data_IF_343927845070
#
_entry.id   IF_343927845070
#
_cell.length_a   1.000
_cell.length_b   1.000
_cell.length_c   1.000
_cell.angle_alpha   90.00
_cell.angle_beta   90.00
_cell.angle_gamma   90.00
#
_symmetry.space_group_name_H-M   'P 1'
#
loop_
_entity.id
_entity.type
_entity.pdbx_description
1 polymer ?
#
# COMPACT_ATOMS: atom_id res chain seq x y z
N UNK A 1 14.71 -14.01 -30.58
CA UNK A 1 13.02 -13.61 -30.88
C UNK A 1 12.66 -12.52 -29.79
N UNK A 2 12.23 -11.08 -30.21
CA UNK A 2 11.83 -10.58 -29.01
C UNK A 2 10.80 -10.95 -28.11
N UNK A 3 10.50 -10.89 -27.22
CA UNK A 3 8.95 -11.47 -26.43
C UNK A 3 7.85 -10.68 -26.91
N UNK A 4 7.00 -11.75 -27.69
CA UNK A 4 5.67 -10.80 -27.82
C UNK A 4 4.71 -10.34 -26.97
N UNK A 5 5.29 -9.70 -25.85
CA UNK A 5 4.28 -9.08 -24.57
C UNK A 5 4.05 -7.62 -24.82
N UNK A 6 5.11 -7.25 -26.29
CA UNK A 6 4.72 -5.42 -26.36
C UNK A 6 3.48 -5.47 -26.93
N UNK A 7 2.37 -6.38 -26.99
CA UNK A 7 1.41 -5.96 -28.00
C UNK A 7 0.03 -6.44 -27.41
N UNK A 8 -0.22 -6.68 -25.87
CA UNK A 8 -1.70 -6.23 -25.34
C UNK A 8 -1.36 -4.57 -25.23
N UNK A 9 -2.44 -3.86 -26.02
CA UNK A 9 -2.85 -2.69 -25.45
C UNK A 9 -2.54 -2.43 -23.91
N UNK A 10 -1.02 -2.21 -23.58
CA UNK A 10 -1.12 -2.24 -22.39
C UNK A 10 -1.06 -0.37 -21.92
N UNK A 11 -2.57 0.14 -22.24
CA UNK A 11 -2.16 1.44 -20.95
C UNK A 11 -2.15 1.30 -19.76
N UNK A 12 -1.37 0.11 -19.55
CA UNK A 12 -0.84 0.05 -17.80
C UNK A 12 0.61 0.46 -18.09
N UNK A 13 1.00 1.07 -19.28
CA UNK A 13 3.10 1.72 -18.91
C UNK A 13 2.58 3.07 -18.68
N UNK A 14 1.44 3.64 -18.55
CA UNK A 14 1.02 4.69 -18.21
C UNK A 14 0.91 5.21 -16.28
N UNK A 15 0.55 4.19 -15.99
CA UNK A 15 0.51 4.18 -14.77
C UNK A 15 1.47 4.08 -13.75
N UNK A 16 2.00 4.81 -13.01
CA UNK A 16 3.38 5.61 -12.50
C UNK A 16 2.94 6.01 -10.95
N UNK A 17 4.03 4.96 -10.18
CA UNK A 17 4.20 5.40 -8.56
C UNK A 17 5.02 5.96 -8.23
N UNK A 18 4.81 6.97 -7.12
CA UNK A 18 5.95 7.51 -6.11
C UNK A 18 5.93 6.92 -4.69
N UNK A 19 6.84 5.77 -4.71
CA UNK A 19 6.47 5.23 -2.67
C UNK A 19 7.45 6.07 -1.83
N UNK A 20 6.32 6.67 -0.94
CA UNK A 20 7.13 7.88 0.36
C UNK A 20 7.33 6.85 1.55
N UNK A 21 8.19 6.99 2.00
CA UNK A 21 8.34 6.80 3.39
C UNK A 21 8.98 7.80 4.12
N UNK A 22 8.89 7.86 5.70
CA UNK A 22 9.83 8.41 6.26
C UNK A 22 10.61 7.86 7.48
N UNK A 23 11.53 8.25 8.24
CA UNK A 23 11.99 7.71 9.03
C UNK A 23 13.43 8.68 9.75
N UNK A 24 13.19 8.78 11.36
CA UNK A 24 14.22 9.27 11.80
C UNK A 24 15.25 7.57 12.51
N UNK A 25 15.29 6.48 12.30
CA UNK A 25 15.70 5.55 13.15
C UNK A 25 15.91 4.40 11.68
N UNK A 26 17.24 3.61 11.82
CA UNK A 26 17.40 2.48 10.64
C UNK A 26 17.82 1.52 11.30
N UNK A 27 17.21 0.69 12.00
CA UNK A 27 17.18 -0.93 12.34
C UNK A 27 17.51 -2.02 11.49
N UNK A 28 16.98 -3.24 11.44
CA UNK A 28 16.67 -4.16 10.50
C UNK A 28 15.60 -3.74 9.77
N UNK A 29 14.70 -3.65 10.51
CA UNK A 29 12.80 -2.97 9.81
C UNK A 29 13.20 -1.99 8.91
N UNK A 30 13.75 -1.09 8.82
CA UNK A 30 13.92 0.10 7.82
C UNK A 30 14.85 -0.47 6.79
N UNK A 31 15.85 -1.26 7.06
CA UNK A 31 16.87 -1.65 6.48
C UNK A 31 15.93 -2.74 5.35
N UNK A 32 15.08 -3.36 5.76
CA UNK A 32 14.46 -4.48 4.85
C UNK A 32 13.75 -3.29 4.24
N UNK A 33 13.01 -3.12 4.08
CA UNK A 33 12.21 -1.77 3.80
C UNK A 33 12.52 -1.30 2.53
N UNK A 34 13.77 -0.84 3.08
CA UNK A 34 14.77 0.34 2.06
C UNK A 34 15.56 -0.93 0.91
N UNK A 35 15.64 -2.22 1.03
CA UNK A 35 15.93 -2.94 0.76
C UNK A 35 15.03 -3.31 -0.96
N UNK A 36 13.99 -3.40 -0.30
CA UNK A 36 12.78 -3.69 -1.03
C UNK A 36 12.63 -3.32 -2.19
N UNK A 37 12.67 -1.55 -2.20
CA UNK A 37 12.36 -0.13 -3.14
C UNK A 37 13.19 -0.74 -4.25
N UNK A 38 14.17 -1.17 -3.93
CA UNK A 38 15.43 -1.75 -5.37
C UNK A 38 14.56 -2.74 -5.73
N UNK A 39 13.93 -3.69 -5.27
CA UNK A 39 13.37 -4.88 -5.85
C UNK A 39 12.13 -3.97 -6.84
N UNK A 40 11.36 -3.65 -6.16
CA UNK A 40 10.05 -2.75 -6.69
C UNK A 40 10.52 -2.13 -7.91
N UNK A 41 11.46 -1.60 -7.80
CA UNK A 41 12.30 -0.55 -9.23
C UNK A 41 11.76 -1.74 -10.18
N UNK A 42 12.05 -2.92 -10.15
CA UNK A 42 12.00 -3.60 -11.45
C UNK A 42 10.33 -3.75 -12.34
N UNK A 43 9.81 -3.44 -11.22
CA UNK A 43 8.21 -3.51 -11.96
C UNK A 43 8.22 -2.45 -13.13
N UNK A 44 9.50 -1.49 -13.12
CA UNK A 44 9.11 -0.38 -13.96
C UNK A 44 8.67 0.99 -14.27
N UNK A 45 7.73 0.89 -12.94
CA UNK A 45 6.67 1.90 -13.35
C UNK A 45 6.92 3.07 -11.59
N UNK A 46 7.76 2.28 -10.86
CA UNK A 46 7.71 3.00 -9.20
C UNK A 46 9.25 3.60 -9.27
N UNK A 47 8.97 4.48 -8.56
CA UNK A 47 10.19 5.09 -8.21
C UNK A 47 10.07 4.91 -6.34
N UNK A 48 10.98 5.65 -6.02
CA UNK A 48 10.70 5.74 -4.30
C UNK A 48 11.63 7.03 -3.45
N UNK A 49 10.88 7.26 -2.95
CA UNK A 49 11.60 8.41 -2.37
C UNK A 49 11.47 8.23 -0.65
N UNK A 50 12.48 8.66 0.47
CA UNK A 50 12.60 8.41 1.67
C UNK A 50 13.01 9.80 2.31
N UNK A 51 12.28 10.62 3.49
CA UNK A 51 12.58 11.90 3.51
C UNK A 51 12.86 11.57 4.94
N UNK A 52 14.03 12.46 5.38
CA UNK A 52 14.29 12.23 6.57
C UNK A 52 15.65 13.17 6.34
N UNK A 53 15.89 13.81 7.84
CA UNK A 53 17.55 14.83 8.11
C UNK A 53 18.40 14.42 9.06
N UNK A 54 18.47 12.67 8.63
CA UNK A 54 19.68 11.84 9.45
C UNK A 54 20.46 11.12 8.56
N UNK A 55 21.66 11.71 8.01
CA UNK A 55 22.90 11.70 7.20
C UNK A 55 23.08 9.93 6.97
N UNK A 56 22.61 9.48 8.34
CA UNK A 56 23.48 7.87 7.85
C UNK A 56 22.18 7.50 7.00
N UNK A 57 20.97 7.73 7.43
CA UNK A 57 20.04 6.87 6.60
C UNK A 57 20.11 7.58 5.22
N UNK A 58 20.19 8.90 5.42
CA UNK A 58 20.15 8.85 3.52
C UNK A 58 21.21 8.61 2.59
N UNK A 59 22.42 8.58 3.24
CA UNK A 59 23.29 8.06 2.71
C UNK A 59 23.03 6.23 1.85
N UNK A 60 22.50 5.84 3.14
CA UNK A 60 21.76 4.30 2.66
C UNK A 60 21.16 4.06 2.02
N UNK A 61 20.17 4.89 1.76
CA UNK A 61 19.44 5.18 0.74
C UNK A 61 19.58 5.41 -0.50
N UNK A 62 20.72 6.11 -0.67
CA UNK A 62 21.42 6.51 -1.41
C UNK A 62 22.14 5.56 -2.35
N UNK A 63 22.75 5.02 -1.46
CA UNK A 63 23.79 3.26 -2.11
C UNK A 63 22.72 2.79 -3.02
N UNK A 64 21.32 2.44 -2.28
CA UNK A 64 20.35 1.81 -2.65
C UNK A 64 19.19 2.52 -4.11
N UNK A 65 20.18 3.65 -4.63
CA UNK A 65 19.54 4.04 -5.49
C UNK A 65 18.08 4.95 -5.21
N UNK A 66 17.60 5.09 -3.94
CA UNK A 66 16.58 5.61 -3.29
C UNK A 66 16.70 7.03 -3.27
N UNK A 67 15.73 7.43 -3.54
CA UNK A 67 15.99 9.31 -3.53
C UNK A 67 15.45 9.77 -2.22
N UNK A 68 16.42 10.54 -1.69
CA UNK A 68 16.15 11.09 -0.39
C UNK A 68 15.48 12.98 -0.31
N UNK A 69 14.93 13.21 0.45
CA UNK A 69 14.68 14.45 0.73
C UNK A 69 14.46 14.86 1.83
N UNK A 70 15.08 15.98 2.56
CA UNK A 70 14.94 16.85 3.71
C UNK A 70 13.34 16.95 4.49
N UNK A 71 13.05 16.44 5.45
CA UNK A 71 12.15 17.24 6.29
C UNK A 71 12.12 18.88 6.90
N UNK A 72 10.89 19.48 5.96
CA UNK A 72 10.86 20.67 5.89
C UNK A 72 10.51 21.54 6.85
N UNK A 73 9.31 20.75 7.13
CA UNK A 73 8.29 21.04 8.42
C UNK A 73 7.81 20.01 9.02
N UNK A 74 7.93 20.59 10.54
CA UNK A 74 7.88 19.94 12.04
C UNK A 74 6.63 20.44 12.58
N UNK A 75 6.26 19.72 13.20
CA UNK A 75 5.31 20.10 14.63
C UNK A 75 6.61 20.54 15.85
N UNK A 76 5.63 21.18 16.89
CA UNK A 76 6.23 21.31 18.02
C UNK A 76 7.03 20.32 18.65
N UNK A 77 6.54 18.93 18.60
CA UNK A 77 7.46 18.10 19.17
C UNK A 77 7.99 17.70 18.01
N UNK A 78 8.75 18.36 17.15
CA UNK A 78 9.65 17.56 16.01
C UNK A 78 9.16 16.91 14.72
N UNK A 79 8.09 16.66 15.02
CA UNK A 79 7.79 15.26 14.20
C UNK A 79 7.23 15.91 12.54
N UNK A 80 7.50 14.84 11.70
CA UNK A 80 7.38 15.62 10.50
C UNK A 80 6.17 15.11 9.73
N UNK A 81 5.51 16.83 8.97
CA UNK A 81 4.20 17.26 8.97
C UNK A 81 3.70 16.40 8.04
N UNK A 82 2.92 15.55 7.63
CA UNK A 82 2.96 14.75 6.70
C UNK A 82 2.25 15.57 5.50
N UNK A 83 1.12 16.28 5.73
CA UNK A 83 1.05 17.25 4.05
C UNK A 83 1.85 18.03 3.42
N UNK A 84 2.64 18.21 4.02
CA UNK A 84 3.74 19.24 3.61
C UNK A 84 5.06 18.31 2.64
N UNK A 85 4.95 17.11 3.19
CA UNK A 85 5.64 16.14 2.46
C UNK A 85 4.77 15.11 1.00
N UNK A 86 3.77 15.11 1.62
CA UNK A 86 2.80 14.76 0.42
C UNK A 86 2.86 16.26 -0.96
N UNK A 87 2.64 17.13 -0.08
CA UNK A 87 2.77 18.25 -0.87
C UNK A 87 4.17 18.65 -1.95
N UNK A 88 5.07 18.40 -1.20
CA UNK A 88 6.57 18.32 -1.74
C UNK A 88 6.66 17.26 -2.65
N UNK A 89 6.18 16.06 -2.72
CA UNK A 89 5.98 14.99 -3.71
C UNK A 89 5.37 15.11 -4.73
N UNK A 90 4.11 15.87 -4.76
CA UNK A 90 3.22 15.98 -5.42
C UNK A 90 3.78 17.37 -6.40
N UNK A 91 4.62 18.21 -5.87
CA UNK A 91 5.14 19.09 -6.59
C UNK A 91 6.24 18.81 -7.84
N UNK A 92 7.04 17.78 -6.99
CA UNK A 92 8.66 17.37 -7.60
C UNK A 92 8.01 16.34 -8.92
N UNK A 93 6.82 15.61 -8.25
CA UNK A 93 6.71 14.19 -9.49
C UNK A 93 4.92 14.43 -9.57
N UNK A 94 4.71 15.29 -10.82
CA UNK A 94 2.90 15.44 -10.61
C UNK A 94 2.12 14.92 -11.31
N UNK A 95 2.82 13.53 -11.81
CA UNK A 95 1.94 12.62 -13.16
C UNK A 95 2.00 11.11 -12.26
N UNK A 96 2.77 11.54 -11.07
CA UNK A 96 3.11 10.24 -10.34
C UNK A 96 1.98 9.67 -9.42
N UNK A 97 0.96 8.84 -9.36
CA UNK A 97 0.53 7.63 -7.86
C UNK A 97 1.13 7.58 -6.75
N UNK A 98 0.66 8.18 -5.69
CA UNK A 98 1.65 8.36 -4.47
C UNK A 98 1.11 7.23 -3.50
N UNK A 99 2.29 6.57 -3.34
CA UNK A 99 1.91 5.40 -2.37
C UNK A 99 2.56 5.62 -1.30
N UNK A 100 1.85 5.82 0.23
CA UNK A 100 2.50 6.32 1.25
C UNK A 100 2.54 4.80 2.21
N UNK A 101 3.34 4.90 3.02
CA UNK A 101 3.83 3.44 3.98
C UNK A 101 4.71 3.91 4.62
N UNK A 102 4.62 3.65 5.90
CA UNK A 102 5.65 3.68 7.04
C UNK A 102 7.15 2.96 6.88
N UNK A 103 8.39 3.09 6.94
CA UNK A 103 9.23 2.35 6.84
C UNK A 103 9.64 0.82 7.26
N UNK A 104 8.77 0.70 8.33
CA UNK A 104 8.35 -0.78 8.52
C UNK A 104 7.65 -1.85 7.96
N UNK A 105 7.52 -1.42 6.52
CA UNK A 105 6.52 -2.36 5.68
C UNK A 105 6.82 -2.76 4.69
N UNK A 106 7.02 -4.22 4.54
CA UNK A 106 7.19 -4.77 3.25
C UNK A 106 6.04 -4.80 2.11
N UNK A 107 5.95 -4.16 1.45
CA UNK A 107 4.82 -3.82 0.28
C UNK A 107 4.66 -4.83 -0.83
N UNK A 108 3.42 -5.64 -0.93
CA UNK A 108 3.42 -6.49 -2.05
C UNK A 108 3.49 -6.21 -3.22
N UNK A 109 4.84 -6.31 -4.08
CA UNK A 109 4.62 -6.10 -5.63
C UNK A 109 2.79 -6.33 -6.22
N UNK A 110 2.24 -7.22 -5.86
CA UNK A 110 0.53 -7.49 -6.39
C UNK A 110 -0.17 -6.61 -6.16
N UNK A 111 0.14 -5.78 -4.59
CA UNK A 111 -0.76 -4.83 -4.52
C UNK A 111 -0.52 -3.68 -5.25
N UNK A 112 0.58 -3.23 -5.57
CA UNK A 112 1.01 -2.17 -6.73
C UNK A 112 0.48 -2.73 -8.49
N UNK A 113 0.51 -3.89 -8.73
CA UNK A 113 0.39 -4.35 -9.70
C UNK A 113 -1.16 -4.32 -9.89
N UNK A 114 -1.83 -4.69 -9.26
CA UNK A 114 -3.43 -4.78 -8.83
C UNK A 114 -4.01 -3.07 -9.08
N UNK A 115 -3.05 -2.10 -8.01
CA UNK A 115 -3.56 -1.28 -8.48
C UNK A 115 -3.13 -0.21 -9.68
N UNK A 116 -2.61 -0.61 -10.45
CA UNK A 116 -2.26 0.02 -11.51
C UNK A 116 -3.07 -0.63 -12.28
N UNK A 117 -3.52 -1.86 -12.64
CA UNK A 117 -4.49 -2.51 -13.41
C UNK A 117 -5.88 -1.34 -13.07
N UNK A 118 -6.65 -1.51 -11.87
CA UNK A 118 -7.19 -0.39 -11.50
C UNK A 118 -7.41 0.55 -11.88
N UNK A 119 -6.41 1.27 -12.00
CA UNK A 119 -6.40 2.29 -12.24
C UNK A 119 -6.42 2.92 -14.08
N UNK A 120 -6.03 1.63 -14.65
CA UNK A 120 -5.96 2.02 -16.22
C UNK A 120 -7.03 1.85 -16.96
N UNK A 121 -8.12 0.97 -16.35
CA UNK A 121 -9.60 0.78 -16.29
C UNK A 121 -10.61 1.76 -15.83
N UNK A 122 -10.26 2.55 -15.30
CA UNK A 122 -11.30 3.80 -14.57
C UNK A 122 -11.18 5.22 -15.66
N UNK A 123 -12.49 5.57 -15.69
CA UNK A 123 -12.81 6.53 -16.42
C UNK A 123 -12.01 8.02 -15.47
N UNK A 124 -12.47 8.12 -14.28
CA UNK A 124 -12.47 8.86 -13.01
C UNK A 124 -11.53 9.10 -12.58
N UNK A 125 -10.73 10.15 -11.40
CA UNK A 125 -9.34 10.35 -10.86
C UNK A 125 -9.57 9.90 -9.33
N UNK A 126 -11.03 9.84 -8.63
CA UNK A 126 -11.78 9.94 -7.36
C UNK A 126 -11.82 8.46 -6.99
N UNK A 127 -10.68 7.98 -6.58
CA UNK A 127 -10.17 7.09 -5.65
C UNK A 127 -9.44 6.98 -4.45
N UNK A 128 -9.63 6.55 -3.41
CA UNK A 128 -7.94 5.87 -2.54
C UNK A 128 -7.91 4.39 -2.44
N UNK A 129 -6.71 3.93 -2.79
CA UNK A 129 -6.52 2.33 -2.43
C UNK A 129 -6.06 2.47 -1.10
N UNK A 130 -6.38 1.36 -0.06
CA UNK A 130 -5.92 1.56 1.52
C UNK A 130 -5.67 0.20 1.29
N UNK A 131 -4.84 -0.16 2.45
CA UNK A 131 -4.29 -1.40 2.86
C UNK A 131 -4.05 -1.81 4.45
N UNK A 132 -4.40 -3.08 4.97
CA UNK A 132 -3.76 -3.35 6.49
C UNK A 132 -3.03 -4.14 6.01
N UNK A 133 -1.98 -4.51 7.03
CA UNK A 133 -0.98 -5.30 6.81
C UNK A 133 -1.00 -6.24 7.56
N UNK A 134 -0.51 -7.54 8.04
CA UNK A 134 0.17 -8.67 8.88
C UNK A 134 1.25 -8.09 9.37
N UNK A 135 0.65 -8.27 10.63
CA UNK A 135 2.07 -8.37 11.45
C UNK A 135 3.08 -9.60 11.43
N UNK A 136 4.18 -9.84 11.38
CA UNK A 136 5.11 -10.75 10.94
C UNK A 136 6.07 -10.62 11.54
N UNK A 137 6.43 -11.62 12.41
CA UNK A 137 8.19 -11.89 12.42
C UNK A 137 9.41 -11.86 11.78
N UNK A 138 9.42 -10.74 10.75
CA UNK A 138 10.58 -10.66 10.05
C UNK A 138 12.01 -10.43 11.06
N UNK A 139 12.56 -11.58 11.09
CA UNK A 139 13.93 -11.13 11.75
C UNK A 139 15.03 -11.23 10.29
N UNK A 140 15.10 -12.02 9.56
CA UNK A 140 15.89 -11.66 8.13
C UNK A 140 16.41 -10.35 8.16
N UNK A 141 17.31 -10.55 7.07
CA UNK A 141 17.91 -9.12 6.15
C UNK A 141 17.30 -10.10 4.63
N UNK A 142 16.95 -8.91 4.05
CA UNK A 142 16.45 -9.17 2.75
C UNK A 142 17.46 -9.46 1.70
N UNK A 143 17.40 -10.51 0.89
CA UNK A 143 18.85 -10.57 0.18
C UNK A 143 18.39 -10.95 -0.64
N UNK A 144 17.12 -11.54 -1.07
CA UNK A 144 16.69 -11.86 -2.68
C UNK A 144 16.53 -10.22 -3.77
N UNK A 145 16.72 -10.79 -4.82
CA UNK A 145 17.33 -9.55 -5.83
C UNK A 145 15.71 -9.90 -6.67
N UNK A 146 15.15 -10.90 -6.81
CA UNK A 146 13.81 -11.04 -7.80
C UNK A 146 13.00 -10.43 -7.50
N UNK A 147 11.85 -9.92 -8.04
CA UNK A 147 10.25 -9.84 -7.82
C UNK A 147 9.91 -10.88 -7.47
N UNK A 148 9.98 -12.14 -8.05
CA UNK A 148 9.11 -13.17 -7.66
C UNK A 148 9.62 -13.94 -6.46
N UNK A 149 11.23 -13.76 -6.06
CA UNK A 149 11.51 -14.29 -4.76
C UNK A 149 10.89 -13.70 -3.53
N UNK A 150 10.88 -12.24 -3.92
CA UNK A 150 10.64 -11.18 -2.87
C UNK A 150 8.82 -11.37 -2.69
N UNK A 151 7.75 -10.94 -3.73
CA UNK A 151 6.75 -12.12 -3.43
C UNK A 151 6.43 -13.17 -2.68
N UNK A 152 7.06 -14.05 -3.33
CA UNK A 152 6.99 -15.50 -2.36
C UNK A 152 7.39 -15.53 -0.74
N UNK A 153 8.80 -14.82 -0.63
CA UNK A 153 9.06 -14.46 0.72
C UNK A 153 7.91 -13.63 1.44
N UNK A 154 7.06 -12.55 0.84
CA UNK A 154 6.22 -11.91 1.65
C UNK A 154 4.73 -13.52 1.67
N UNK A 155 4.74 -14.11 1.03
CA UNK A 155 3.70 -14.83 1.34
C UNK A 155 3.88 -15.92 2.35
N UNK A 156 5.07 -16.28 2.31
CA UNK A 156 5.26 -17.26 3.53
C UNK A 156 5.51 -16.67 4.73
N UNK A 157 6.16 -15.62 4.64
CA UNK A 157 6.17 -14.58 6.06
C UNK A 157 4.49 -13.71 6.35
N UNK A 158 3.35 -14.42 5.39
CA UNK A 158 1.92 -13.66 5.70
C UNK A 158 1.39 -15.10 7.09
N UNK A 159 2.04 -15.59 7.86
CA UNK A 159 1.17 -16.18 8.55
C UNK A 159 1.03 -15.53 10.10
N UNK A 160 1.43 -14.06 10.29
CA UNK A 160 1.17 -13.34 11.85
C UNK A 160 -0.22 -13.23 11.52
N UNK A 161 -0.53 -12.01 12.80
CA UNK A 161 -1.84 -11.54 13.04
C UNK A 161 -1.94 -9.91 12.04
N UNK A 162 -3.24 -10.43 11.33
CA UNK A 162 -3.95 -9.23 10.24
C UNK A 162 -4.03 -7.80 11.62
N UNK A 163 -3.54 -6.65 11.69
CA UNK A 163 -4.04 -5.32 11.96
C UNK A 163 -5.74 -5.22 12.08
N UNK A 164 -5.72 -4.22 12.83
CA UNK A 164 -6.88 -4.18 13.23
C UNK A 164 -7.76 -3.70 11.87
N UNK A 165 -8.99 -3.92 11.81
CA UNK A 165 -9.74 -3.29 10.89
C UNK A 165 -9.74 -1.35 10.62
N UNK A 166 -9.67 -0.80 11.36
CA UNK A 166 -9.11 0.20 11.74
C UNK A 166 -7.69 0.91 11.74
N UNK A 167 -6.89 0.10 11.33
CA UNK A 167 -5.37 0.60 11.13
C UNK A 167 -5.31 0.53 9.69
N UNK A 168 -5.10 1.42 8.64
CA UNK A 168 -4.89 1.34 7.88
C UNK A 168 -2.88 1.79 7.53
N UNK A 169 -2.09 1.05 7.17
CA UNK A 169 -0.71 1.17 6.78
C UNK A 169 -0.13 1.54 5.52
N UNK A 170 -1.14 1.20 4.42
CA UNK A 170 -0.45 1.57 3.31
C UNK A 170 -1.41 2.62 2.66
N UNK A 171 -1.62 3.69 1.92
CA UNK A 171 -2.20 4.98 0.83
C UNK A 171 -1.87 4.58 -0.45
N UNK A 172 -3.35 4.70 -1.33
CA UNK A 172 -2.22 4.78 -2.77
C UNK A 172 -3.19 6.05 -3.08
N UNK A 173 -2.57 7.25 -3.45
CA UNK A 173 -3.34 8.31 -3.75
C UNK A 173 -3.42 9.15 -5.43
N UNK A 174 -4.19 9.17 -6.44
CA UNK A 174 -4.09 9.26 -7.30
C UNK A 174 -3.47 10.61 -7.46
N UNK A 175 -2.74 10.94 -8.71
CA UNK A 175 -1.44 12.36 -9.03
C UNK A 175 -2.15 13.68 -8.74
N UNK A 176 -3.53 13.25 -8.69
CA UNK A 176 -4.63 14.44 -8.80
C UNK A 176 -5.27 15.11 -7.92
N UNK A 177 -4.82 14.14 -6.68
CA UNK A 177 -5.47 14.28 -5.03
C UNK A 177 -4.97 15.69 -4.46
N UNK A 178 -6.11 16.32 -3.67
CA UNK A 178 -5.18 17.52 -3.51
C UNK A 178 -4.84 17.50 -1.96
N UNK A 179 -3.89 17.87 -1.73
CA UNK A 179 -3.49 17.49 -0.25
C UNK A 179 -3.30 18.48 0.40
N UNK A 180 -3.51 19.66 0.06
CA UNK A 180 -3.68 21.28 0.57
C UNK A 180 -4.26 21.29 1.74
N UNK A 181 -5.53 20.72 1.45
CA UNK A 181 -6.85 20.58 3.08
C UNK A 181 -6.58 19.81 3.77
N UNK A 182 -5.32 18.42 3.49
CA UNK A 182 -5.49 17.44 4.52
C UNK A 182 -4.76 18.19 5.82
N UNK A 183 -5.14 17.71 6.69
CA UNK A 183 -5.15 18.19 8.03
C UNK A 183 -3.65 18.20 8.24
N UNK A 184 -2.84 18.84 9.00
CA UNK A 184 -1.15 18.79 9.20
C UNK A 184 -0.85 17.93 10.22
N UNK A 185 -1.61 16.34 10.08
CA UNK A 185 -1.01 15.58 11.25
C UNK A 185 0.26 14.71 10.76
N UNK A 186 0.71 14.91 11.91
CA UNK A 186 2.20 14.14 11.78
C UNK A 186 2.47 12.57 11.84
N UNK A 187 3.36 12.27 11.40
CA UNK A 187 3.54 10.81 11.29
C UNK A 187 4.35 10.28 12.81
N UNK A 188 4.29 8.83 12.85
CA UNK A 188 4.71 8.41 14.22
C UNK A 188 3.54 8.61 15.22
N UNK A 189 2.23 9.20 15.02
CA UNK A 189 1.47 8.88 15.82
C UNK A 189 -0.03 9.19 15.68
N UNK A 190 -1.31 8.54 16.76
CA UNK A 190 -2.38 8.26 16.50
C UNK A 190 -3.08 8.74 15.60
N UNK A 191 -4.09 8.37 14.89
CA UNK A 191 -5.02 8.85 13.88
C UNK A 191 -4.21 9.14 12.53
N UNK A 192 -3.47 8.97 12.21
CA UNK A 192 -2.64 9.51 10.85
C UNK A 192 -3.75 8.70 9.62
N UNK A 193 -4.11 8.03 9.91
CA UNK A 193 -4.93 6.75 8.71
C UNK A 193 -6.28 7.65 9.27
N UNK A 194 -7.42 7.72 9.88
CA UNK A 194 -8.36 8.32 10.35
C UNK A 194 -8.41 9.99 9.70
N UNK A 195 -7.42 10.68 9.87
CA UNK A 195 -7.41 11.87 9.23
C UNK A 195 -7.17 11.77 7.74
N UNK A 196 -6.44 10.98 6.98
CA UNK A 196 -6.45 10.87 5.37
C UNK A 196 -7.75 10.00 4.78
N UNK A 197 -8.39 9.27 5.82
CA UNK A 197 -9.45 8.44 5.32
C UNK A 197 -10.74 9.73 5.08
N UNK A 198 -10.93 10.13 6.48
CA UNK A 198 -11.40 11.76 6.77
C UNK A 198 -11.38 12.45 5.60
N UNK A 199 -10.55 12.94 5.42
CA UNK A 199 -10.23 13.58 3.99
C UNK A 199 -10.55 13.54 2.57
N UNK A 200 -10.09 12.05 2.42
CA UNK A 200 -11.11 11.18 1.18
C UNK A 200 -12.80 11.61 1.47
N UNK A 201 -13.25 11.20 2.16
CA UNK A 201 -14.53 10.79 1.83
C UNK A 201 -14.90 12.19 1.82
N UNK A 202 -14.64 13.32 2.46
CA UNK A 202 -15.12 14.66 2.97
C UNK A 202 -14.96 15.09 1.36
N UNK A 203 -13.98 14.98 1.01
CA UNK A 203 -13.86 14.95 -0.98
C UNK A 203 -14.32 14.15 -1.97
N UNK A 204 -15.09 13.29 -1.29
CA UNK A 204 -15.80 11.89 -1.99
C UNK A 204 -15.27 11.55 -2.81
N UNK A 205 -14.15 10.70 -2.56
CA UNK A 205 -13.37 9.55 -2.89
C UNK A 205 -13.85 8.24 -2.78
N UNK A 206 -13.99 7.28 -3.67
CA UNK A 206 -14.24 6.05 -3.73
C UNK A 206 -13.26 5.55 -2.26
N UNK A 207 -13.10 4.72 -1.66
CA UNK A 207 -11.96 3.97 -1.19
C UNK A 207 -12.20 2.33 -1.16
N UNK A 208 -11.04 2.10 -1.62
CA UNK A 208 -10.54 0.72 -2.29
C UNK A 208 -10.13 -0.44 -1.25
N UNK A 209 -10.52 -1.38 -0.62
CA UNK A 209 -9.71 -1.88 0.66
C UNK A 209 -8.89 -3.16 0.15
N UNK A 210 -7.64 -2.96 -0.22
CA UNK A 210 -6.78 -3.42 -1.01
C UNK A 210 -5.86 -4.82 0.12
N UNK A 211 -6.69 -5.22 1.55
CA UNK A 211 -6.07 -5.72 2.51
C UNK A 211 -5.86 -7.30 1.94
N UNK A 212 -6.72 -7.73 0.83
CA UNK A 212 -6.42 -9.15 0.50
C UNK A 212 -5.11 -9.54 -0.32
N UNK A 213 -4.58 -8.21 -0.66
CA UNK A 213 -3.45 -8.17 -1.05
C UNK A 213 -2.29 -7.98 -0.12
N UNK A 214 -1.75 -8.87 0.98
CA UNK A 214 -1.23 -8.89 2.17
C UNK A 214 -0.09 -9.03 2.29
N UNK A 215 0.29 -7.50 2.84
CA UNK A 215 1.62 -6.52 3.11
C UNK A 215 2.10 -6.78 4.64
N UNK A 216 3.18 -6.54 5.12
CA UNK A 216 4.17 -7.21 6.23
C UNK A 216 3.99 -5.55 6.90
N UNK A 217 3.45 -5.79 7.95
CA UNK A 217 4.56 -5.02 9.10
C UNK A 217 5.64 -6.06 9.60
N UNK A 218 6.61 -5.41 9.80
CA UNK A 218 7.64 -6.22 10.69
C UNK A 218 7.58 -5.99 12.00
N UNK A 219 7.48 -7.22 12.83
CA UNK A 219 7.46 -7.50 14.03
C UNK A 219 6.04 -6.62 14.83
N UNK A 220 5.58 -6.94 16.25
CA UNK A 220 4.72 -6.82 16.78
C UNK A 220 4.43 -5.31 17.62
N UNK A 221 5.34 -4.60 17.64
CA UNK A 221 5.85 -2.82 18.11
C UNK A 221 4.56 -2.40 18.13
N UNK A 222 4.37 -1.50 18.92
CA UNK A 222 3.02 -0.66 18.25
C UNK A 222 3.46 0.85 18.94
N UNK A 223 3.57 1.64 18.36
CA UNK A 223 3.95 3.10 18.53
C UNK A 223 3.47 3.24 20.13
N UNK A 224 2.23 2.55 20.60
CA UNK A 224 1.90 3.11 22.14
C UNK A 224 3.15 2.24 23.19
N UNK A 225 3.05 0.77 22.66
CA UNK A 225 3.72 0.42 23.41
C UNK A 225 5.20 1.25 23.85
N UNK A 226 6.24 1.51 22.40
CA UNK A 226 7.64 2.39 22.58
C UNK A 226 7.63 3.66 22.68
N UNK A 227 6.81 4.67 22.92
CA UNK A 227 6.64 5.85 23.33
C UNK A 227 6.35 5.76 24.67
N UNK A 228 7.52 6.89 25.01
CA UNK A 228 8.17 7.69 26.50
C UNK A 228 7.79 8.56 26.82
N UNK A 229 7.04 9.69 25.43
CA UNK A 229 7.00 11.19 26.03
C UNK A 229 5.35 11.61 26.60
N UNK A 230 4.89 12.82 26.09
CA UNK A 230 3.82 13.36 26.80
C UNK A 230 2.65 12.81 26.02
N UNK A 231 1.41 12.66 27.15
CA UNK A 231 0.34 12.75 26.35
C UNK A 231 -0.34 13.67 25.45
N UNK A 232 -0.04 14.22 25.39
CA UNK A 232 -0.56 15.73 23.54
C UNK A 232 0.55 15.21 22.75
N UNK A 233 1.32 14.80 22.86
CA UNK A 233 2.62 14.70 22.07
C UNK A 233 1.89 13.20 21.19
N UNK A 234 1.68 12.04 21.84
CA UNK A 234 1.20 10.55 21.76
C UNK A 234 -0.25 10.83 20.68
N UNK A 235 -1.17 12.05 21.21
CA UNK A 235 -2.45 12.04 21.19
C UNK A 235 -2.82 13.24 20.09
N UNK A 236 -1.17 14.26 19.51
CA UNK A 236 -1.22 15.11 18.78
C UNK A 236 -2.74 15.46 17.52
N UNK A 237 -2.42 14.18 16.61
CA UNK A 237 -3.53 14.18 15.72
C UNK A 237 -4.50 14.44 16.33
N UNK A 238 -5.25 13.68 16.83
CA UNK A 238 -6.41 13.12 17.59
C UNK A 238 -7.17 14.44 17.72
N UNK A 239 -6.02 15.37 19.37
CA UNK A 239 -6.23 16.48 19.00
C UNK A 239 -6.93 17.85 17.90
N UNK A 240 -6.32 17.46 16.82
CA UNK A 240 -6.53 18.44 15.78
C UNK A 240 -7.48 17.73 15.43
N UNK A 241 -7.99 16.44 14.93
CA UNK A 241 -9.48 16.44 14.36
C UNK A 241 -10.26 16.53 15.87
N UNK A 242 -10.12 16.13 16.56
CA UNK A 242 -10.93 16.79 17.78
C UNK A 242 -11.55 18.83 17.87
N UNK A 243 -11.09 19.23 17.34
CA UNK A 243 -11.35 20.32 17.11
C UNK A 243 -12.04 20.81 16.14
N UNK A 244 -12.03 19.70 14.39
CA UNK A 244 -12.79 20.05 14.02
C UNK A 244 -14.22 18.82 13.98
N UNK A 245 -14.87 18.48 15.25
CA UNK A 245 -15.23 17.43 15.30
C UNK A 245 -15.49 16.26 14.79
N UNK A 246 -13.78 15.75 14.37
CA UNK A 246 -13.86 14.34 13.32
C UNK A 246 -12.91 13.74 14.05
N UNK A 247 -12.96 13.75 15.73
CA UNK A 247 -11.73 12.40 15.95
C UNK A 247 -12.46 11.23 16.20
N UNK A 248 -13.83 10.68 15.70
CA UNK A 248 -14.53 9.22 15.75
C UNK A 248 -13.78 9.21 14.30
N UNK A 249 -13.30 7.54 15.28
CA UNK A 249 -12.61 6.48 14.06
C UNK A 249 -12.96 6.26 13.01
N UNK A 250 -12.47 6.39 11.62
CA UNK A 250 -13.07 5.99 11.06
C UNK A 250 -13.11 4.04 10.61
N UNK A 251 -14.50 3.80 10.28
CA UNK A 251 -14.88 2.14 9.81
C UNK A 251 -15.23 2.66 8.38
N UNK A 252 -14.45 1.15 7.84
CA UNK A 252 -14.75 1.14 6.41
C UNK A 252 -16.70 0.97 6.60
N UNK A 253 -17.29 2.06 6.09
CA UNK A 253 -18.71 1.64 5.92
C UNK A 253 -19.50 2.08 4.26
N UNK A 254 -19.93 1.36 3.70
CA UNK A 254 -21.32 1.70 2.99
C UNK A 254 -20.74 1.91 1.72
N UNK A 255 -19.43 2.55 1.79
CA UNK A 255 -18.70 3.00 0.10
C UNK A 255 -17.25 2.42 -0.08
N UNK A 256 -17.22 1.21 0.36
CA UNK A 256 -15.79 0.33 0.08
C UNK A 256 -16.05 -0.58 -0.85
N UNK A 257 -15.42 -0.86 -1.36
CA UNK A 257 -14.80 -1.92 -2.55
C UNK A 257 -13.64 -2.36 -1.91
N UNK A 258 -14.07 -4.37 -1.97
CA UNK A 258 -12.82 -4.81 -1.24
C UNK A 258 -12.08 -5.85 -2.40
N UNK A 259 -11.16 -6.02 -2.48
CA UNK A 259 -10.04 -6.92 -3.28
C UNK A 259 -9.50 -7.38 -3.00
N UNK A 260 -9.73 -8.63 -2.67
CA UNK A 260 -10.37 -10.22 -1.66
C UNK A 260 -8.85 -10.84 -2.75
N UNK A 261 -8.69 -10.86 -3.39
CA UNK A 261 -7.82 -11.41 -4.86
C UNK A 261 -7.16 -11.07 -5.73
N UNK A 262 -5.68 -11.32 -6.21
CA UNK A 262 -5.40 -11.22 -7.07
C UNK A 262 -5.15 -12.28 -8.12
N UNK A 263 -5.84 -12.14 -9.03
CA UNK A 263 -5.41 -12.99 -9.86
C UNK A 263 -4.54 -12.38 -11.27
N UNK A 264 -3.22 -12.78 -10.76
CA UNK A 264 -2.21 -12.56 -11.93
C UNK A 264 -1.79 -14.17 -12.68
N UNK A 265 -2.39 -13.75 -13.45
CA UNK A 265 -2.27 -15.37 -14.54
C UNK A 265 -0.29 -15.19 -14.42
N UNK A 266 0.52 -15.61 -14.15
CA UNK A 266 1.61 -16.21 -15.10
C UNK A 266 1.82 -17.52 -15.72
N UNK A 267 1.12 -17.83 -16.70
CA UNK A 267 1.03 -18.49 -17.66
C UNK A 267 2.66 -18.92 -18.41
N UNK A 268 3.62 -19.53 -18.16
CA UNK A 268 4.86 -19.68 -18.77
C UNK A 268 4.25 -21.37 -19.63
N UNK A 269 4.10 -21.16 -20.58
CA UNK A 269 4.43 -22.39 -21.10
C UNK A 269 6.15 -22.50 -22.30
N UNK A 270 7.12 -22.98 -22.43
CA UNK A 270 6.80 -24.32 -23.05
C UNK A 270 8.00 -24.96 -23.07
N UNK A 271 7.36 -25.99 -22.47
CA UNK A 271 8.82 -27.50 -23.04
C UNK A 271 7.84 -28.65 -23.30
N UNK A 272 7.14 -28.90 -24.78
CA UNK A 272 6.91 -30.43 -25.03
C UNK A 272 5.53 -30.51 -24.52
N UNK A 273 4.35 -30.33 -25.32
CA UNK A 273 3.27 -31.86 -25.80
C UNK A 273 2.76 -30.99 -26.72
N UNK A 274 2.66 -31.14 -27.75
CA UNK A 274 1.09 -30.81 -28.74
C UNK A 274 -0.24 -31.10 -27.96
N UNK A 275 -1.43 -30.26 -27.79
CA UNK A 275 -2.00 -30.42 -28.50
C UNK A 275 -3.81 -29.30 -28.10
N UNK A 276 -4.06 -28.79 -29.40
CA UNK A 276 -5.58 -28.28 -29.57
C UNK A 276 -6.22 -27.44 -27.91
N UNK A 277 -6.46 -26.47 -29.05
CA UNK A 277 -8.09 -26.12 -28.42
C UNK A 277 -8.62 -25.43 -27.03
N UNK A 278 -7.93 -24.27 -26.92
CA UNK A 278 -9.30 -23.80 -26.14
C UNK A 278 -8.81 -21.92 -26.65
N UNK A 279 -10.15 -21.88 -27.30
CA UNK A 279 -10.16 -20.08 -27.42
C UNK A 279 -11.02 -19.80 -25.97
N UNK A 280 -10.39 -19.42 -24.81
CA UNK A 280 -10.44 -18.62 -23.56
C UNK A 280 -11.37 -17.13 -24.49
N UNK A 281 -12.73 -16.92 -24.60
CA UNK A 281 -13.16 -15.84 -24.86
C UNK A 281 -13.54 -15.76 -23.22
N UNK A 282 -13.25 -14.38 -22.96
CA UNK A 282 -13.75 -13.81 -21.49
C UNK A 282 -13.90 -14.30 -20.24
N UNK A 283 -12.77 -14.24 -19.60
CA UNK A 283 -13.20 -14.52 -18.37
C UNK A 283 -13.20 -13.04 -17.46
N UNK A 284 -14.62 -12.97 -17.23
CA UNK A 284 -14.93 -12.05 -16.31
C UNK A 284 -14.07 -12.44 -15.10
N UNK A 285 -13.24 -11.17 -15.22
CA UNK A 285 -12.60 -11.33 -13.87
C UNK A 285 -13.63 -9.99 -12.93
N UNK A 286 -14.55 -10.44 -12.37
CA UNK A 286 -15.52 -9.52 -11.56
C UNK A 286 -14.95 -9.75 -10.75
N UNK A 287 -14.08 -9.12 -9.86
CA UNK A 287 -14.06 -8.90 -8.54
C UNK A 287 -14.87 -9.17 -7.89
N UNK A 288 -15.02 -9.48 -7.20
CA UNK A 288 -17.07 -9.29 -6.27
C UNK A 288 -16.71 -7.98 -5.11
N UNK A 289 -16.77 -7.14 -5.69
CA UNK A 289 -16.91 -5.98 -4.65
C UNK A 289 -18.03 -6.30 -3.83
N UNK A 290 -18.01 -6.65 -2.56
CA UNK A 290 -18.75 -6.79 -1.60
C UNK A 290 -19.24 -5.25 -1.45
N UNK A 291 -20.50 -4.77 -1.19
CA UNK A 291 -20.91 -3.82 -0.87
C UNK A 291 -21.26 -3.80 0.95
N UNK A 292 -20.76 -3.32 1.73
CA UNK A 292 -20.49 -3.48 3.04
C UNK A 292 -21.53 -2.82 3.72
N UNK A 293 -22.19 -3.29 3.32
CA UNK A 293 -24.35 -3.02 4.39
C UNK A 293 -24.18 -3.89 5.39
N UNK A 294 -23.60 -3.45 6.21
CA UNK A 294 -23.46 -4.56 7.84
C UNK A 294 -22.17 -5.59 7.80
N UNK A 295 -21.57 -5.61 8.84
CA UNK A 295 -20.85 -6.22 9.65
C UNK A 295 -21.66 -7.23 10.38
N UNK A 296 -22.61 -8.43 10.01
CA UNK A 296 -23.15 -9.59 11.31
C UNK A 296 -23.88 -10.41 10.08
N UNK A 297 -23.54 -11.27 9.64
CA UNK A 297 -23.66 -12.91 9.38
C UNK A 297 -22.53 -13.10 8.86
N UNK A 298 -22.46 -14.40 9.42
CA UNK A 298 -21.38 -15.18 9.13
C UNK A 298 -22.07 -16.35 8.26
N UNK A 299 -21.42 -16.07 6.77
CA UNK A 299 -21.70 -17.09 5.86
C UNK A 299 -21.37 -17.96 5.94
N UNK A 300 -21.09 -19.26 6.00
CA UNK A 300 -20.88 -20.02 5.31
C UNK A 300 -20.55 -20.07 4.14
N UNK A 301 -19.78 -20.65 3.58
CA UNK A 301 -19.76 -20.65 1.91
C UNK A 301 -19.96 -22.65 1.72
N UNK A 302 -21.48 -23.11 2.07
CA UNK A 302 -21.76 -24.34 1.59
C UNK A 302 -22.05 -23.80 0.03
N UNK A 303 -21.60 -24.72 -0.52
CA UNK A 303 -21.91 -24.46 -2.11
C UNK A 303 -20.54 -24.19 -3.25
N UNK A 304 -19.48 -24.51 -3.47
CA UNK A 304 -18.53 -24.77 -4.39
C UNK A 304 -17.59 -25.77 -4.62
N UNK A 305 -18.07 -26.88 -3.96
CA UNK A 305 -17.19 -27.96 -4.60
C UNK A 305 -18.15 -28.72 -4.47
N UNK A 306 -18.41 -28.96 -5.82
CA UNK A 306 -18.92 -30.39 -6.32
C UNK A 306 -19.27 -30.16 -8.22
N UNK A 307 -18.04 -30.54 -8.63
CA UNK A 307 -18.74 -31.77 -9.92
C UNK A 307 -17.26 -32.19 -9.97
N UNK A 308 -16.98 -33.28 -9.70
CA UNK A 308 -16.70 -34.45 -10.17
C UNK A 308 -16.77 -35.52 -9.77
N UNK A 309 -17.72 -36.10 -10.26
CA UNK A 309 -17.90 -37.68 -9.76
C UNK A 309 -18.97 -38.24 -10.79
N UNK A 310 -19.04 -39.17 -11.09
CA UNK A 310 -20.18 -40.34 -12.13
C UNK A 310 -20.26 -39.79 -13.41
N UNK A 311 -20.06 -40.81 -15.05
CA UNK A 311 -19.55 -41.95 -14.80
C UNK A 311 -18.69 -42.00 -15.83
#
# INVERSE_FOLDING_TARGET
MKPKYLDIPMRVESVQFIIVGTTDILNNKERNTIESFRILKQTGNTISVVFTNNETIADFCKERGVLVRPIQSRNIYGLPVLRDIFLAVQKEFPHRHLVYLNLDILINPSLLLTASYLISQRKDNKFLFVSRVMNSNVTESLTMQSLYSYERFINDHANGKLRLYVAMDIFIFPCTYHFQDVDPVVVGRWFVDTALMKDAQRKKYYIYDMTGLISLHQGFDTSKKIFKGVQEDFEYNKMLLQKRNDAGIVYLTANYWGCHWSVCFKCYSVDGVKERGMELEWIECLAMFRDSNHLHRSMRVDGCCSVFGGK
#
